data_IF_696994970034
#
_entry.id   IF_696994970034
#
_cell.length_a   1.000
_cell.length_b   1.000
_cell.length_c   1.000
_cell.angle_alpha   90.00
_cell.angle_beta   90.00
_cell.angle_gamma   90.00
#
_symmetry.space_group_name_H-M   'P 1'
#
loop_
_entity.id
_entity.type
_entity.pdbx_description
1 polymer ?
#
# COMPACT_ATOMS: atom_id res chain seq x y z
N UNK A 1 28.24 -54.31 -25.46
CA UNK A 1 28.12 -52.88 -26.41
C UNK A 1 28.38 -51.58 -25.62
N UNK A 2 29.69 -51.03 -25.72
CA UNK A 2 30.01 -50.19 -24.56
C UNK A 2 30.00 -48.80 -25.39
N UNK A 3 29.55 -48.08 -24.68
CA UNK A 3 29.30 -46.43 -25.14
C UNK A 3 30.74 -46.08 -24.17
N UNK A 4 31.06 -44.94 -25.73
CA UNK A 4 32.52 -44.21 -25.02
C UNK A 4 31.87 -42.61 -24.26
N UNK A 5 32.11 -42.29 -23.37
CA UNK A 5 32.11 -41.63 -22.41
C UNK A 5 33.18 -40.10 -23.60
N UNK A 6 31.88 -39.02 -24.17
CA UNK A 6 32.72 -38.22 -24.44
C UNK A 6 33.03 -37.23 -23.70
N UNK A 7 34.73 -37.55 -23.32
CA UNK A 7 35.44 -36.78 -22.27
C UNK A 7 35.67 -34.91 -22.69
N UNK A 8 34.68 -34.14 -22.90
CA UNK A 8 35.21 -32.72 -23.12
C UNK A 8 35.93 -32.02 -22.12
N UNK A 9 37.60 -31.92 -22.88
CA UNK A 9 38.16 -31.34 -22.20
C UNK A 9 37.46 -29.65 -22.21
N UNK A 10 37.07 -28.88 -21.66
CA UNK A 10 37.16 -27.70 -21.48
C UNK A 10 38.13 -27.30 -21.32
N UNK A 11 39.42 -26.43 -22.32
CA UNK A 11 40.24 -25.80 -22.43
C UNK A 11 40.17 -24.69 -21.82
N UNK A 12 40.14 -24.36 -20.34
CA UNK A 12 40.24 -22.81 -20.18
C UNK A 12 41.44 -22.19 -20.79
N UNK A 13 41.35 -21.63 -21.73
CA UNK A 13 42.67 -21.23 -22.24
C UNK A 13 42.78 -19.44 -22.41
N UNK A 14 43.44 -18.85 -21.55
CA UNK A 14 43.79 -17.11 -21.26
C UNK A 14 42.70 -16.39 -21.52
N UNK A 15 42.21 -16.01 -20.36
CA UNK A 15 41.76 -14.54 -20.11
C UNK A 15 43.22 -13.68 -19.85
N UNK A 16 43.40 -12.70 -20.01
CA UNK A 16 44.53 -11.71 -20.09
C UNK A 16 44.49 -11.72 -18.56
N UNK A 17 45.19 -11.35 -18.03
CA UNK A 17 45.55 -10.75 -16.84
C UNK A 17 45.30 -8.72 -16.82
N UNK A 18 44.91 -8.60 -17.83
CA UNK A 18 44.33 -7.27 -17.40
C UNK A 18 43.15 -6.50 -17.71
N UNK A 19 42.22 -7.63 -17.66
CA UNK A 19 40.86 -6.96 -17.83
C UNK A 19 40.54 -7.05 -16.17
N UNK A 20 41.42 -7.99 -15.20
CA UNK A 20 40.60 -8.11 -14.18
C UNK A 20 41.23 -6.60 -13.26
N UNK A 21 42.10 -6.37 -13.28
CA UNK A 21 42.48 -5.46 -13.08
C UNK A 21 41.80 -4.07 -12.78
N UNK A 22 41.07 -3.86 -14.59
CA UNK A 22 40.44 -2.07 -14.49
C UNK A 22 38.94 -2.41 -14.14
N UNK A 23 38.23 -3.91 -13.98
CA UNK A 23 37.06 -4.31 -13.54
C UNK A 23 37.43 -4.49 -11.61
N UNK A 24 38.45 -4.64 -11.27
CA UNK A 24 38.25 -4.25 -9.52
C UNK A 24 38.70 -2.67 -9.74
N UNK A 25 39.02 -2.11 -10.29
CA UNK A 25 38.80 -0.40 -10.09
C UNK A 25 37.36 0.27 -10.13
N UNK A 26 36.98 -0.46 -11.62
CA UNK A 26 35.52 0.00 -11.07
C UNK A 26 34.77 -0.39 -10.12
N UNK A 27 34.75 -1.55 -9.24
CA UNK A 27 33.75 -1.41 -8.10
C UNK A 27 34.03 -0.87 -7.20
N UNK A 28 35.51 -0.32 -6.68
CA UNK A 28 36.24 0.32 -5.64
C UNK A 28 35.21 1.69 -5.69
N UNK A 29 35.02 2.50 -6.89
CA UNK A 29 34.72 4.05 -7.41
C UNK A 29 33.10 4.07 -7.02
N UNK A 30 32.41 2.95 -7.61
CA UNK A 30 31.21 2.47 -7.54
C UNK A 30 30.24 3.24 -5.95
N UNK A 31 30.78 3.10 -4.98
CA UNK A 31 29.90 3.51 -3.56
C UNK A 31 29.84 4.47 -3.75
N UNK A 32 30.22 5.72 -4.30
CA UNK A 32 30.02 6.84 -3.66
C UNK A 32 28.63 7.40 -4.54
N UNK A 33 27.80 7.16 -5.53
CA UNK A 33 26.24 7.78 -5.52
C UNK A 33 25.28 7.16 -5.46
N UNK A 34 25.22 6.28 -4.66
CA UNK A 34 24.21 5.40 -4.16
C UNK A 34 23.58 5.86 -2.65
N UNK A 35 23.73 7.45 -2.38
CA UNK A 35 23.33 7.86 -0.65
C UNK A 35 21.49 7.01 -0.99
N UNK A 36 21.49 5.76 -0.35
CA UNK A 36 20.13 5.46 -0.34
C UNK A 36 19.26 6.04 1.19
N UNK A 37 19.53 7.64 1.35
CA UNK A 37 19.24 7.96 2.17
C UNK A 37 18.15 9.35 1.31
N UNK A 38 18.14 9.43 0.29
CA UNK A 38 17.62 10.52 -0.55
C UNK A 38 16.55 10.25 -0.63
N UNK A 39 15.99 8.83 -0.92
CA UNK A 39 14.66 7.93 -1.19
C UNK A 39 14.05 7.62 -0.11
N UNK A 40 14.30 7.51 0.96
CA UNK A 40 13.90 7.42 2.07
C UNK A 40 13.07 8.63 2.88
N UNK A 41 13.95 10.04 2.15
CA UNK A 41 14.00 11.14 3.16
C UNK A 41 12.55 11.86 1.85
N UNK A 42 12.30 11.35 1.06
CA UNK A 42 11.20 12.26 0.24
C UNK A 42 9.95 11.27 0.25
N UNK A 43 9.91 9.72 0.54
CA UNK A 43 8.92 9.10 1.09
C UNK A 43 8.15 9.36 2.18
N UNK A 44 8.85 9.71 3.40
CA UNK A 44 9.06 9.99 5.05
C UNK A 44 8.20 11.11 5.30
N UNK A 45 8.64 12.28 4.23
CA UNK A 45 8.49 13.65 4.31
C UNK A 45 7.01 13.79 3.79
N UNK A 46 6.24 13.21 2.79
CA UNK A 46 4.81 13.98 1.82
C UNK A 46 3.75 13.70 3.40
N UNK A 47 4.01 14.18 4.40
CA UNK A 47 2.48 14.43 4.51
C UNK A 47 1.45 14.97 3.83
N UNK A 48 0.27 14.34 3.70
CA UNK A 48 -0.38 14.53 2.67
C UNK A 48 -1.14 15.84 3.45
N UNK A 49 -1.96 16.67 2.54
CA UNK A 49 -2.15 17.88 3.08
C UNK A 49 -3.36 17.13 4.19
N UNK A 50 -3.31 17.67 5.91
CA UNK A 50 -4.53 17.47 6.61
C UNK A 50 -5.06 18.13 6.51
N UNK A 51 -6.66 17.51 5.52
CA UNK A 51 -7.71 18.27 5.23
C UNK A 51 -8.84 18.21 6.07
N UNK A 52 -9.97 18.73 6.83
CA UNK A 52 -10.56 18.35 7.88
C UNK A 52 -12.12 17.95 7.05
N UNK A 53 -11.83 16.67 7.17
CA UNK A 53 -12.89 15.47 6.93
C UNK A 53 -14.27 15.79 7.69
N UNK A 54 -15.64 15.59 6.73
CA UNK A 54 -16.94 15.89 7.36
C UNK A 54 -17.65 15.14 8.44
N UNK A 55 -16.23 13.76 8.44
CA UNK A 55 -16.70 12.92 9.78
C UNK A 55 -15.08 12.17 10.18
N UNK A 56 -14.63 12.41 11.20
CA UNK A 56 -13.57 11.75 11.81
C UNK A 56 -13.66 10.15 11.58
N UNK A 57 -12.99 9.55 10.65
CA UNK A 57 -13.28 8.44 10.27
C UNK A 57 -11.93 7.87 10.47
N UNK A 58 -11.64 6.55 11.32
CA UNK A 58 -10.23 5.67 11.45
C UNK A 58 -10.23 4.57 11.04
N UNK A 59 -9.03 4.68 10.04
CA UNK A 59 -9.17 3.35 9.13
C UNK A 59 -8.53 2.52 10.47
N UNK A 60 -7.49 3.04 11.46
CA UNK A 60 -6.65 2.32 12.25
C UNK A 60 -7.93 1.89 12.97
N UNK A 61 -9.16 2.19 13.61
CA UNK A 61 -10.06 1.39 14.60
C UNK A 61 -10.51 0.10 13.55
N UNK A 62 -10.75 0.43 12.24
CA UNK A 62 -11.72 -0.34 11.88
C UNK A 62 -10.51 -1.43 11.07
N UNK A 63 -9.57 -1.31 10.63
CA UNK A 63 -8.91 -2.45 9.71
C UNK A 63 -8.51 -3.16 11.00
N UNK A 64 -7.05 -2.14 11.86
CA UNK A 64 -6.12 -3.05 12.64
C UNK A 64 -6.81 -3.60 13.85
N UNK A 65 -8.13 -3.05 14.32
CA UNK A 65 -8.67 -3.47 15.77
C UNK A 65 -9.61 -4.12 15.72
N UNK A 66 -10.90 -3.88 14.33
CA UNK A 66 -11.81 -4.64 14.62
C UNK A 66 -11.57 -5.65 12.88
N UNK A 67 -10.39 -5.52 12.44
CA UNK A 67 -10.29 -6.58 11.35
C UNK A 67 -11.01 -6.39 9.98
N UNK A 68 -11.66 -4.94 10.05
CA UNK A 68 -12.34 -5.17 8.52
C UNK A 68 -11.82 -5.30 7.58
N UNK A 69 -11.89 -5.91 6.49
CA UNK A 69 -10.82 -6.10 5.41
C UNK A 69 -11.21 -4.57 4.42
N UNK A 70 -9.85 -4.37 3.99
CA UNK A 70 -9.37 -3.38 2.80
C UNK A 70 -11.09 -3.16 2.49
N UNK A 71 -11.01 -4.39 1.49
CA UNK A 71 -12.24 -4.47 0.35
C UNK A 71 -13.95 -4.48 0.72
N UNK A 72 -13.87 -4.80 2.14
CA UNK A 72 -15.53 -4.50 2.26
C UNK A 72 -16.06 -3.60 1.98
N UNK A 73 -14.91 -1.70 2.28
CA UNK A 73 -14.82 -0.28 2.34
C UNK A 73 -14.85 0.08 0.47
N UNK A 74 -13.98 -0.71 0.15
CA UNK A 74 -12.97 0.41 -0.95
C UNK A 74 -13.16 -1.39 -2.15
N UNK A 75 -13.86 -1.39 -2.90
CA UNK A 75 -14.62 -2.42 -3.86
C UNK A 75 -13.40 -2.54 -4.98
N UNK A 76 -13.08 -1.61 -5.16
CA UNK A 76 -11.59 -1.18 -6.12
C UNK A 76 -10.54 -1.23 -5.71
N UNK A 77 -10.18 -1.56 -4.81
CA UNK A 77 -8.65 -1.95 -4.38
C UNK A 77 -7.73 -2.34 -5.13
N UNK A 78 -8.43 -3.26 -5.78
CA UNK A 78 -7.59 -4.66 -6.01
C UNK A 78 -7.34 -4.50 -7.71
N UNK A 79 -8.50 -4.02 -8.30
CA UNK A 79 -9.11 -3.88 -9.18
C UNK A 79 -8.78 -2.07 -10.34
N UNK A 80 -8.48 -1.53 -9.80
CA UNK A 80 -8.41 -0.07 -10.03
C UNK A 80 -7.33 0.91 -9.89
N UNK A 81 -6.81 1.79 -10.19
CA UNK A 81 -5.82 2.68 -9.56
C UNK A 81 -6.53 3.61 -8.45
N UNK A 82 -7.70 3.76 -8.40
CA UNK A 82 -8.54 4.40 -7.75
C UNK A 82 -9.46 3.22 -6.63
N UNK A 83 -9.42 3.08 -5.45
CA UNK A 83 -9.64 2.61 -4.39
C UNK A 83 -11.43 2.73 -4.35
N UNK A 84 -11.88 3.88 -5.05
CA UNK A 84 -13.21 4.68 -4.43
C UNK A 84 -13.64 5.01 -2.81
N UNK A 85 -14.30 5.72 -2.64
CA UNK A 85 -14.89 6.24 -1.28
C UNK A 85 -16.04 4.99 -1.40
N UNK A 86 -16.39 4.41 -0.27
CA UNK A 86 -17.70 3.67 -0.17
C UNK A 86 -18.70 4.69 0.18
N UNK A 87 -20.12 4.52 -0.38
CA UNK A 87 -21.61 4.98 -0.02
C UNK A 87 -21.48 5.00 1.64
N UNK A 88 -22.79 5.72 1.61
CA UNK A 88 -23.11 5.63 2.97
C UNK A 88 -23.62 4.48 3.46
N UNK A 89 -24.26 4.08 2.96
CA UNK A 89 -24.74 2.38 3.24
C UNK A 89 -23.59 1.12 3.23
N UNK A 90 -22.48 1.65 3.07
CA UNK A 90 -21.94 0.73 3.12
C UNK A 90 -21.54 0.53 5.37
N UNK A 91 -21.51 1.62 5.59
CA UNK A 91 -21.48 2.42 7.20
C UNK A 91 -22.77 2.17 8.15
N UNK A 92 -23.83 1.95 7.15
CA UNK A 92 -25.31 1.67 7.65
C UNK A 92 -25.23 0.13 7.79
N UNK A 93 -24.62 -0.71 7.34
CA UNK A 93 -24.41 -1.88 7.32
C UNK A 93 -24.25 -2.40 9.32
N UNK A 94 -23.62 -1.45 9.67
CA UNK A 94 -22.81 -1.82 10.80
C UNK A 94 -23.35 -0.87 12.15
N UNK A 95 -23.58 0.12 11.38
CA UNK A 95 -23.47 1.38 12.47
C UNK A 95 -25.35 2.21 11.90
N UNK A 96 -26.25 1.01 11.32
CA UNK A 96 -27.86 1.67 11.18
C UNK A 96 -28.23 1.53 12.24
N UNK A 97 -29.66 2.23 12.48
CA UNK A 97 -30.71 2.65 13.52
C UNK A 97 -31.25 1.02 13.58
N UNK A 98 -31.36 0.13 12.44
CA UNK A 98 -31.99 -0.92 12.13
C UNK A 98 -31.34 -2.08 12.51
N UNK A 99 -29.84 -2.49 13.21
CA UNK A 99 -29.11 -3.41 13.42
C UNK A 99 -29.32 -3.78 14.93
N UNK A 100 -29.22 -5.27 14.90
CA UNK A 100 -29.64 -5.50 16.27
C UNK A 100 -29.16 -5.21 17.17
N UNK A 101 -27.34 -5.32 16.74
CA UNK A 101 -26.48 -4.51 17.98
C UNK A 101 -26.16 -3.12 17.13
N UNK A 102 -25.78 -2.47 17.94
CA UNK A 102 -25.64 -0.74 17.51
C UNK A 102 -24.53 -0.61 17.59
N UNK A 103 -23.17 -1.23 16.79
CA UNK A 103 -21.72 -0.40 17.17
C UNK A 103 -21.47 1.28 17.08
N UNK A 104 -21.23 1.74 18.10
CA UNK A 104 -21.49 2.71 18.98
C UNK A 104 -22.02 3.87 18.54
N UNK A 105 -23.46 3.37 19.35
CA UNK A 105 -24.35 4.38 18.94
C UNK A 105 -24.80 5.68 19.27
N UNK A 106 -23.67 6.04 20.54
CA UNK A 106 -23.58 7.12 20.99
C UNK A 106 -22.10 8.29 20.37
N UNK A 107 -21.47 7.29 19.25
CA UNK A 107 -20.43 8.40 18.58
C UNK A 107 -21.08 9.62 17.69
N UNK A 108 -20.34 10.84 18.46
CA UNK A 108 -21.44 12.13 17.36
C UNK A 108 -20.39 11.96 15.84
N UNK A 109 -19.63 11.18 15.62
CA UNK A 109 -19.45 10.70 14.18
C UNK A 109 -20.27 9.80 13.44
N UNK A 110 -20.83 8.93 14.32
CA UNK A 110 -21.78 7.96 13.73
C UNK A 110 -23.22 8.71 13.24
N UNK A 111 -23.26 9.69 14.68
CA UNK A 111 -24.62 10.02 14.55
C UNK A 111 -24.71 11.37 12.83
N UNK A 112 -23.72 11.74 13.09
CA UNK A 112 -23.11 12.91 11.37
C UNK A 112 -23.49 11.82 10.29
N UNK A 113 -22.76 10.69 10.12
CA UNK A 113 -22.88 10.05 9.59
C UNK A 113 -24.71 9.61 8.93
N UNK A 114 -25.59 8.99 10.29
CA UNK A 114 -26.79 8.68 9.77
C UNK A 114 -28.11 9.89 9.58
N UNK A 115 -27.42 11.18 9.96
CA UNK A 115 -27.83 12.21 9.48
C UNK A 115 -27.67 12.37 7.77
N UNK A 116 -26.52 11.87 6.89
CA UNK A 116 -26.56 11.58 6.10
C UNK A 116 -26.98 10.82 5.32
N UNK A 117 -27.64 9.74 5.77
CA UNK A 117 -28.23 8.34 5.40
C UNK A 117 -29.83 8.89 6.11
N UNK A 118 -29.96 9.99 6.37
CA UNK A 118 -31.47 10.24 6.53
C UNK A 118 -31.74 11.23 5.57
N UNK A 119 -31.28 11.78 5.37
CA UNK A 119 -31.12 13.04 4.14
C UNK A 119 -31.05 12.33 2.96
N UNK A 120 -30.50 10.90 2.50
CA UNK A 120 -30.38 10.68 0.96
C UNK A 120 -28.84 11.40 0.57
N UNK A 121 -28.16 11.77 1.55
CA UNK A 121 -27.12 12.45 0.73
C UNK A 121 -25.53 11.63 1.03
N UNK A 122 -24.81 11.54 -0.20
CA UNK A 122 -23.34 11.38 -0.07
C UNK A 122 -22.72 12.29 1.37
N UNK A 123 -21.87 11.35 1.81
CA UNK A 123 -20.21 12.41 2.49
C UNK A 123 -19.93 13.19 1.75
N UNK A 124 -19.86 14.07 1.99
CA UNK A 124 -18.75 14.98 0.63
C UNK A 124 -17.36 14.89 1.57
N UNK A 125 -16.53 13.88 1.21
CA UNK A 125 -15.44 13.50 1.53
C UNK A 125 -14.29 14.70 0.35
N UNK A 126 -13.21 15.13 1.77
CA UNK A 126 -12.37 16.40 0.95
C UNK A 126 -11.49 15.11 0.26
N UNK A 127 -11.04 14.78 -0.83
CA UNK A 127 -9.77 14.40 -1.85
C UNK A 127 -8.99 14.95 -1.25
N UNK A 128 -7.99 14.09 -0.92
CA UNK A 128 -6.68 14.45 -0.80
C UNK A 128 -5.34 13.59 -1.70
#
# INVERSE_FOLDING_TARGET
MQNPLFRMHVQMSFFPKFITTTFLSIILFLPSFLSATDVGFFVLNSKAPERDQPIAFSHKLHVSQNGVACQYCHLYARRSYSSGVPPVSTCVGCHGSNQMKLVQPNSPEVNKMRDYWEKGEPIPWAKV
#
